data_IF_139179586863
#
_entry.id   IF_139179586863
#
_cell.length_a   1.000
_cell.length_b   1.000
_cell.length_c   1.000
_cell.angle_alpha   90.00
_cell.angle_beta   90.00
_cell.angle_gamma   90.00
#
_symmetry.space_group_name_H-M   'P 1'
#
loop_
_entity.id
_entity.type
_entity.pdbx_description
1 polymer ?
#
# COMPACT_ATOMS: atom_id res chain seq x y z
N UNK A 1 8.98 8.80 9.18
CA UNK A 1 9.62 7.26 8.77
C UNK A 1 10.86 7.81 8.02
N UNK A 2 11.96 7.11 8.69
CA UNK A 2 12.96 7.93 7.79
C UNK A 2 13.58 6.53 7.14
N UNK A 3 14.86 6.61 5.93
CA UNK A 3 14.59 5.92 4.73
C UNK A 3 15.68 4.70 5.15
N UNK A 4 15.91 4.03 6.57
CA UNK A 4 16.18 3.20 7.03
C UNK A 4 15.13 2.30 7.66
N UNK A 5 13.59 3.07 8.01
CA UNK A 5 13.02 2.45 8.39
C UNK A 5 12.16 1.91 7.26
N UNK A 6 12.06 2.73 6.21
CA UNK A 6 11.75 2.38 4.55
C UNK A 6 12.16 1.07 4.07
N UNK A 7 13.41 0.93 4.44
CA UNK A 7 14.19 0.06 3.75
C UNK A 7 13.75 -1.66 4.75
N UNK A 8 13.24 -1.24 5.78
CA UNK A 8 12.48 -2.32 6.38
C UNK A 8 11.40 -3.02 5.80
N UNK A 9 11.04 -2.39 4.98
CA UNK A 9 9.61 -2.70 4.33
C UNK A 9 9.59 -3.22 3.30
N UNK A 10 10.97 -3.51 2.68
CA UNK A 10 11.08 -4.32 1.58
C UNK A 10 10.85 -5.84 1.23
N UNK A 11 10.30 -6.64 0.48
CA UNK A 11 10.22 -8.15 1.04
C UNK A 11 11.48 -8.82 0.67
N UNK A 12 12.45 -8.50 -0.07
CA UNK A 12 13.82 -9.16 -0.08
C UNK A 12 14.41 -9.35 1.55
N UNK A 13 13.93 -8.30 2.33
CA UNK A 13 14.75 -8.26 3.72
C UNK A 13 13.21 -9.08 4.36
N UNK A 14 11.83 -9.59 4.05
CA UNK A 14 11.32 -9.93 5.02
C UNK A 14 10.95 -11.61 5.05
N UNK A 15 11.90 -11.88 6.01
CA UNK A 15 12.22 -13.65 6.10
C UNK A 15 11.18 -14.33 6.64
N UNK A 16 9.95 -13.51 7.00
CA UNK A 16 8.85 -14.72 7.57
C UNK A 16 8.56 -15.12 5.93
N UNK A 17 9.00 -14.97 4.86
CA UNK A 17 8.23 -15.73 3.83
C UNK A 17 8.50 -17.07 3.52
N UNK A 18 9.41 -17.43 4.07
CA UNK A 18 10.45 -18.83 3.77
C UNK A 18 9.59 -19.81 5.35
N UNK A 19 8.84 -19.25 6.12
CA UNK A 19 7.98 -20.23 6.90
C UNK A 19 6.50 -20.16 6.51
N UNK A 20 5.86 -19.50 5.78
CA UNK A 20 4.50 -19.64 4.67
C UNK A 20 4.32 -20.92 4.43
N UNK A 21 3.57 -21.62 4.70
CA UNK A 21 3.33 -22.89 3.84
C UNK A 21 2.59 -22.84 3.37
N UNK A 22 1.66 -21.85 2.59
CA UNK A 22 0.98 -21.26 1.68
C UNK A 22 1.88 -20.05 0.59
N UNK A 23 2.47 -20.94 -0.07
CA UNK A 23 3.26 -19.63 -1.03
C UNK A 23 2.45 -19.16 -2.38
N UNK A 24 1.75 -20.21 -2.80
CA UNK A 24 0.90 -19.80 -4.40
C UNK A 24 1.03 -18.74 -4.72
N UNK A 25 0.42 -17.47 -3.93
CA UNK A 25 0.36 -16.05 -4.12
C UNK A 25 1.76 -15.30 -4.44
N UNK A 26 1.62 -14.94 -5.64
CA UNK A 26 2.55 -13.56 -5.59
C UNK A 26 2.14 -12.52 -4.56
N UNK A 27 3.14 -12.00 -3.39
CA UNK A 27 2.83 -10.73 -2.73
C UNK A 27 3.22 -9.61 -3.34
N UNK A 28 1.54 -9.29 -4.14
CA UNK A 28 1.89 -7.39 -4.66
C UNK A 28 1.69 -6.68 -3.34
N UNK A 29 2.98 -5.75 -3.77
CA UNK A 29 3.11 -4.51 -2.82
C UNK A 29 1.97 -3.52 -2.40
N UNK A 30 1.10 -3.88 -1.36
CA UNK A 30 -0.11 -2.82 -1.06
C UNK A 30 0.27 -1.41 -0.06
N UNK A 31 1.19 -1.25 -1.10
CA UNK A 31 1.72 0.27 -0.92
C UNK A 31 1.32 1.25 -2.01
N UNK A 32 0.93 2.61 -1.51
CA UNK A 32 1.31 3.57 -2.72
C UNK A 32 1.57 4.72 -1.61
N UNK A 33 2.08 6.05 -2.29
CA UNK A 33 2.22 7.61 -2.41
C UNK A 33 1.35 8.60 -2.40
N UNK A 34 1.18 9.76 -2.03
CA UNK A 34 0.32 10.99 -1.71
C UNK A 34 1.47 11.79 -1.59
N UNK A 35 0.96 13.32 -1.89
CA UNK A 35 1.11 14.46 -1.99
C UNK A 35 0.07 15.32 -1.30
N UNK A 36 -1.13 14.55 -0.61
CA UNK A 36 -2.46 15.48 -0.02
C UNK A 36 -1.91 15.05 1.65
N UNK A 37 -2.10 16.24 2.48
CA UNK A 37 -2.17 16.22 3.65
C UNK A 37 -2.14 15.00 4.50
N UNK A 38 -1.94 14.40 5.55
CA UNK A 38 -2.34 13.18 6.46
C UNK A 38 -3.68 13.39 6.39
N UNK A 39 -4.18 14.79 6.93
CA UNK A 39 -5.83 14.92 7.37
C UNK A 39 -6.75 14.22 6.81
N UNK A 40 -6.20 14.95 5.10
CA UNK A 40 -6.80 14.54 3.99
C UNK A 40 -6.99 13.14 3.38
N UNK A 41 -5.68 12.38 3.21
CA UNK A 41 -5.40 10.82 3.00
C UNK A 41 -5.96 10.24 4.23
N UNK A 42 -6.48 10.35 4.87
CA UNK A 42 -7.10 9.39 6.19
C UNK A 42 -9.07 10.04 6.05
N UNK A 43 -9.13 11.04 6.02
CA UNK A 43 -10.68 11.44 5.57
C UNK A 43 -11.20 10.77 4.46
N UNK A 44 -10.38 10.78 3.10
CA UNK A 44 -10.40 9.65 1.96
C UNK A 44 -10.60 8.37 2.27
N UNK A 45 -9.63 7.99 2.99
CA UNK A 45 -9.94 6.27 3.28
C UNK A 45 -10.86 6.27 4.10
N UNK A 46 -11.09 6.61 5.25
CA UNK A 46 -12.46 6.75 5.89
C UNK A 46 -14.00 6.85 4.97
N UNK A 47 -14.14 7.56 4.16
CA UNK A 47 -14.84 8.03 3.49
C UNK A 47 -15.27 6.58 2.19
N UNK A 48 -13.80 6.40 1.61
CA UNK A 48 -14.10 4.86 0.70
C UNK A 48 -14.50 3.97 1.28
N UNK A 49 -13.87 3.33 2.18
CA UNK A 49 -14.03 2.43 3.08
C UNK A 49 -15.56 2.19 3.38
N UNK A 50 -16.05 3.55 4.22
CA UNK A 50 -17.62 3.35 4.58
C UNK A 50 -18.31 3.04 2.92
N UNK A 51 -18.02 3.82 2.05
CA UNK A 51 -18.77 3.67 0.27
C UNK A 51 -18.70 2.09 0.46
N UNK A 52 -17.73 1.57 0.51
CA UNK A 52 -17.74 0.02 0.57
C UNK A 52 -18.03 -1.26 1.70
N UNK A 53 -19.01 -0.57 2.36
CA UNK A 53 -19.57 -1.32 3.11
C UNK A 53 -18.56 -1.73 4.81
N UNK A 54 -17.57 -1.44 4.66
CA UNK A 54 -16.21 -1.64 5.58
C UNK A 54 -16.77 -0.48 7.07
N UNK A 55 -16.74 -1.40 8.04
CA UNK A 55 -16.40 -1.01 9.67
C UNK A 55 -15.33 0.00 9.77
N UNK A 56 -14.96 1.03 10.10
CA UNK A 56 -13.76 1.89 10.19
C UNK A 56 -13.40 2.29 11.91
N UNK A 57 -12.40 2.19 12.48
CA UNK A 57 -11.52 2.93 13.31
C UNK A 57 -10.27 3.17 12.79
N UNK A 58 -10.51 4.87 13.62
CA UNK A 58 -9.02 5.60 13.33
C UNK A 58 -8.73 5.83 14.14
N UNK A 59 -7.21 5.75 14.77
CA UNK A 59 -5.85 6.90 16.01
C UNK A 59 -4.81 6.74 15.25
N UNK A 60 -4.29 8.25 15.64
CA UNK A 60 -3.30 8.56 15.11
C UNK A 60 -2.49 7.97 13.98
N UNK A 61 -3.38 8.33 12.89
CA UNK A 61 -3.02 7.93 12.04
C UNK A 61 -3.00 6.29 11.02
N UNK A 62 -3.28 5.44 12.17
CA UNK A 62 -3.69 4.40 11.99
C UNK A 62 -4.89 3.79 11.88
N UNK A 63 -5.71 3.51 10.44
CA UNK A 63 -7.20 3.16 10.49
C UNK A 63 -7.06 1.81 10.07
N UNK A 64 -7.98 0.50 11.57
CA UNK A 64 -8.05 -0.68 11.12
C UNK A 64 -9.82 -0.73 10.11
N UNK A 65 -10.03 -1.43 9.12
CA UNK A 65 -11.26 -1.58 8.32
C UNK A 65 -11.28 -3.10 9.05
N UNK A 66 -12.55 -3.62 8.98
CA UNK A 66 -13.33 -4.27 9.41
C UNK A 66 -14.68 -4.64 8.20
N UNK A 67 -14.80 -5.85 7.96
CA UNK A 67 -15.68 -6.23 6.76
C UNK A 67 -16.82 -6.67 7.51
N UNK A 68 -18.14 -6.15 7.02
CA UNK A 68 -19.69 -6.63 7.94
C UNK A 68 -19.88 -7.67 6.91
N UNK A 69 -19.38 -8.94 7.49
CA UNK A 69 -20.39 -10.12 7.60
C UNK A 69 -21.47 -10.67 7.89
N UNK A 70 -22.46 -10.93 7.27
CA UNK A 70 -22.89 -11.82 8.14
C UNK A 70 -23.31 -13.26 8.47
N UNK A 71 -22.04 -13.98 7.30
CA UNK A 71 -22.00 -15.15 7.51
C UNK A 71 -20.66 -15.41 8.23
N UNK A 72 -20.36 -16.71 8.84
CA UNK A 72 -19.27 -17.27 9.35
C UNK A 72 -18.32 -17.10 8.58
N UNK A 73 -18.34 -17.16 7.50
CA UNK A 73 -17.20 -17.22 6.40
C UNK A 73 -16.28 -15.96 6.79
N UNK A 74 -15.15 -16.18 6.94
CA UNK A 74 -13.47 -15.06 6.87
C UNK A 74 -14.00 -13.70 7.41
N UNK A 75 -14.57 -13.41 8.85
CA UNK A 75 -14.27 -11.97 8.62
C UNK A 75 -12.77 -11.49 7.84
N UNK A 76 -12.93 -10.54 7.17
CA UNK A 76 -11.97 -9.84 6.00
C UNK A 76 -11.37 -8.65 7.32
N UNK A 77 -10.39 -8.14 7.43
CA UNK A 77 -9.67 -6.99 8.23
C UNK A 77 -8.27 -6.76 7.38
N UNK A 78 -8.12 -5.08 7.34
CA UNK A 78 -6.82 -4.60 7.05
C UNK A 78 -6.86 -3.34 8.07
N UNK A 79 -5.64 -3.37 7.85
CA UNK A 79 -4.88 -1.79 9.01
C UNK A 79 -3.92 -1.14 8.09
N UNK A 80 -4.83 0.61 7.98
CA UNK A 80 -3.98 1.27 6.69
C UNK A 80 -2.71 2.17 7.68
N UNK A 81 -1.99 2.63 7.57
CA UNK A 81 -1.04 2.94 8.29
C UNK A 81 -0.11 4.31 6.83
N UNK A 82 -0.81 6.04 7.62
CA UNK A 82 0.28 7.25 6.95
C UNK A 82 1.37 7.24 7.39
N UNK A 83 2.35 7.27 6.85
CA UNK A 83 3.95 7.73 7.60
C UNK A 83 4.01 9.27 6.57
N UNK A 84 4.96 9.95 7.09
CA UNK A 84 5.50 10.96 5.90
C UNK A 84 6.83 10.21 6.19
N UNK A 85 7.08 10.70 5.26
CA UNK A 85 8.27 10.13 4.52
C UNK A 85 9.56 11.31 4.16
N UNK A 86 9.33 12.07 3.20
CA UNK A 86 9.92 13.50 3.24
C UNK A 86 8.69 14.19 3.32
N UNK A 87 9.14 15.46 3.68
CA UNK A 87 8.41 16.88 3.75
C UNK A 87 6.95 16.94 2.63
N UNK A 88 5.88 16.92 3.17
CA UNK A 88 4.23 16.92 1.95
C UNK A 88 5.05 15.23 1.22
N UNK A 89 4.96 14.40 1.79
CA UNK A 89 5.20 12.87 1.05
C UNK A 89 4.79 12.22 1.71
N UNK A 90 4.02 11.44 1.98
CA UNK A 90 3.36 10.45 2.28
C UNK A 90 3.11 9.06 1.93
N UNK A 91 3.98 8.00 2.68
CA UNK A 91 3.12 6.48 2.08
C UNK A 91 2.31 6.25 3.09
N UNK A 92 1.32 5.44 2.36
CA UNK A 92 0.16 4.87 2.64
C UNK A 92 0.25 3.14 2.90
N UNK A 93 0.59 2.61 3.66
CA UNK A 93 0.76 1.01 4.07
C UNK A 93 -0.64 0.55 4.25
N UNK A 94 -1.00 -0.17 3.71
CA UNK A 94 -2.47 -1.56 3.27
C UNK A 94 -1.84 -2.64 3.54
N UNK A 95 -2.52 -3.14 5.20
CA UNK A 95 -1.85 -4.75 5.41
C UNK A 95 -3.17 -5.15 5.70
N UNK A 96 -3.08 -6.90 5.48
CA UNK A 96 -3.72 -7.83 5.42
C UNK A 96 -3.97 -8.07 7.20
N UNK A 97 -4.82 -8.14 7.73
CA UNK A 97 -5.01 -8.48 9.10
C UNK A 97 -5.89 -9.66 9.53
N UNK A 98 -6.59 -9.62 8.63
CA UNK A 98 -7.33 -11.39 8.79
C UNK A 98 -8.27 -11.40 7.34
N UNK A 99 -8.75 -12.86 6.94
CA UNK A 99 -9.10 -12.93 5.83
C UNK A 99 -8.31 -13.70 4.84
N UNK A 100 -9.03 -13.94 3.43
CA UNK A 100 -8.47 -14.46 2.39
C UNK A 100 -7.73 -13.63 1.72
N UNK A 101 -6.28 -13.77 1.10
CA UNK A 101 -5.20 -13.43 0.44
C UNK A 101 -6.18 -12.68 -0.89
N UNK A 102 -6.63 -13.46 -2.05
CA UNK A 102 -7.20 -13.22 -3.28
C UNK A 102 -8.50 -11.90 -3.03
N UNK A 103 -9.34 -12.25 -1.94
CA UNK A 103 -10.21 -10.91 -1.55
C UNK A 103 -9.47 -10.07 -1.23
N UNK A 104 -8.41 -10.04 0.01
CA UNK A 104 -7.73 -8.80 -0.05
C UNK A 104 -7.30 -8.24 -1.16
N UNK A 105 -6.25 -8.97 -1.81
CA UNK A 105 -6.56 -8.51 -3.38
C UNK A 105 -7.31 -7.68 -4.15
N UNK A 106 -8.34 -8.15 -4.13
CA UNK A 106 -9.85 -7.96 -4.52
C UNK A 106 -9.60 -6.08 -3.95
N UNK A 107 -10.05 -6.27 -2.86
CA UNK A 107 -10.29 -5.17 -1.74
C UNK A 107 -9.44 -4.08 -2.28
N UNK A 108 -7.96 -4.21 -2.23
CA UNK A 108 -6.77 -3.19 -2.34
C UNK A 108 -7.20 -2.72 -4.12
N UNK A 109 -6.99 -3.34 -4.97
CA UNK A 109 -7.39 -2.96 -6.41
C UNK A 109 -8.65 -1.84 -6.08
N UNK A 110 -9.77 -2.44 -5.51
CA UNK A 110 -11.06 -1.73 -5.77
C UNK A 110 -10.93 -0.18 -5.02
N UNK A 111 -10.26 -0.61 -3.84
CA UNK A 111 -9.91 0.33 -2.96
C UNK A 111 -8.92 1.74 -3.58
N UNK A 112 -7.69 1.34 -4.09
CA UNK A 112 -6.87 2.47 -4.74
C UNK A 112 -7.68 2.59 -5.84
N UNK A 113 -8.28 2.57 -6.53
CA UNK A 113 -9.37 2.36 -7.62
C UNK A 113 -10.31 3.57 -7.17
N UNK A 114 -10.84 3.65 -6.04
CA UNK A 114 -11.90 4.99 -5.53
C UNK A 114 -10.80 6.21 -4.89
N UNK A 115 -9.40 5.70 -4.37
CA UNK A 115 -8.58 6.65 -4.01
C UNK A 115 -7.81 7.18 -5.18
N UNK A 116 -7.74 7.03 -6.38
CA UNK A 116 -6.99 7.45 -7.66
C UNK A 116 -6.78 8.66 -7.64
N UNK A 117 -7.66 9.91 -7.41
CA UNK A 117 -7.51 11.04 -7.13
C UNK A 117 -6.64 11.91 -5.84
N UNK A 118 -6.13 11.08 -5.42
CA UNK A 118 -5.46 11.24 -3.69
C UNK A 118 -3.62 10.26 -3.97
N UNK A 119 -4.02 9.33 -4.96
CA UNK A 119 -2.31 8.64 -5.27
C UNK A 119 -1.66 9.43 -6.46
N UNK A 120 -0.68 9.94 -5.39
CA UNK A 120 0.91 10.64 -6.80
C UNK A 120 1.69 9.57 -7.36
N UNK A 121 0.97 9.34 -8.79
CA UNK A 121 2.01 8.93 -9.71
C UNK A 121 2.95 9.58 -10.01
N UNK A 122 4.58 9.13 -10.19
CA UNK A 122 5.39 9.93 -11.08
C UNK A 122 4.47 10.46 -12.73
N UNK A 123 5.21 12.23 -12.50
CA UNK A 123 4.41 12.45 -14.21
C UNK A 123 5.82 11.82 -14.78
N UNK A 124 5.58 11.27 -16.34
CA UNK A 124 6.41 10.36 -17.16
C UNK A 124 6.77 11.49 -17.66
N UNK A 125 8.04 12.49 -16.83
CA UNK A 125 8.34 14.21 -17.90
C UNK A 125 10.05 13.12 -17.88
N UNK A 126 9.78 12.88 -19.25
CA UNK A 126 10.99 12.41 -20.31
C UNK A 126 12.23 11.44 -19.43
N UNK A 127 11.43 10.08 -19.60
CA UNK A 127 13.26 9.38 -19.37
C UNK A 127 13.80 9.02 -20.78
N UNK A 128 14.01 10.17 -21.08
CA UNK A 128 15.48 10.48 -22.21
C UNK A 128 16.54 11.17 -21.58
N UNK A 129 17.11 10.96 -20.97
CA UNK A 129 18.24 11.06 -20.50
C UNK A 129 19.29 10.06 -21.03
N UNK A 130 20.15 10.57 -22.09
CA UNK A 130 20.88 9.61 -23.04
C UNK A 130 21.44 8.18 -22.29
N UNK A 131 21.23 6.99 -22.38
CA UNK A 131 21.61 5.83 -22.04
C UNK A 131 23.25 5.68 -22.84
N UNK A 132 24.36 6.55 -21.93
CA UNK A 132 25.62 6.59 -23.16
C UNK A 132 26.38 5.98 -22.79
N UNK A 133 26.26 5.20 -24.14
CA UNK A 133 27.13 3.60 -24.45
C UNK A 133 28.30 3.75 -24.04
N UNK A 134 28.93 3.28 -22.92
CA UNK A 134 30.28 2.79 -22.70
C UNK A 134 30.89 2.21 -23.82
N UNK A 135 31.88 3.04 -24.77
CA UNK A 135 32.68 2.49 -25.24
C UNK A 135 33.71 1.30 -24.47
N UNK A 136 33.65 -0.44 -24.91
CA UNK A 136 35.04 -0.43 -24.35
C UNK A 136 36.14 0.04 -25.10
N UNK A 137 37.07 0.06 -24.28
CA UNK A 137 38.35 0.41 -25.21
C UNK A 137 39.06 -1.20 -25.23
N UNK A 138 40.14 -1.16 -26.76
CA UNK A 138 40.31 -2.61 -27.62
C UNK A 138 41.63 -2.70 -26.53
N UNK A 139 42.09 -4.14 -26.37
CA UNK A 139 43.70 -4.46 -26.19
C UNK A 139 43.64 -5.86 -26.99
#
# INVERSE_FOLDING_TARGET
>A
MNAFEMITLSQGLNLSSLFDRQQDFIKRQTRFVSRKSAKVIISSIEAVAGSMGLKVHTRNFKTRLEGLSANKAGQFAAVIEVYEVAPSLFLVDVRKAAGDTLDYHKFYRSFCKKLEHIIWKPTESNAKHGLLRTKSCDS
#
